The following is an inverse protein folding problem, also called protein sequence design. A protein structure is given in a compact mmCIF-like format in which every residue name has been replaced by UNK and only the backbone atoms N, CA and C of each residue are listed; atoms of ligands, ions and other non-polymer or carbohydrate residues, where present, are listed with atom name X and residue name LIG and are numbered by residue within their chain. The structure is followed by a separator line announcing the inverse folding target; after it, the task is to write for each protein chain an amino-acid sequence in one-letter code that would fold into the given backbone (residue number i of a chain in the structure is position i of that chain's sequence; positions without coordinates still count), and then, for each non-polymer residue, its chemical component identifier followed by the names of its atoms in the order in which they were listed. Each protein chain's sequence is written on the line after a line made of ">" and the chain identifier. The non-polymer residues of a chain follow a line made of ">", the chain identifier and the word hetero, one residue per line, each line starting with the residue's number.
data_IF_939645526570
#
_entry.id   IF_939645526570
#
_cell.length_a   1.000
_cell.length_b   1.000
_cell.length_c   1.000
_cell.angle_alpha   90.00
_cell.angle_beta   90.00
_cell.angle_gamma   90.00
#
_symmetry.space_group_name_H-M   'P 1'
#
loop_
_entity.id
_entity.type
_entity.pdbx_description
1 polymer ?
#
# COMPACT_ATOMS: atom_id res chain seq x y z
N UNK A 1 -6.63 -0.15 -21.96
CA UNK A 1 -6.30 -0.02 -20.80
C UNK A 1 -7.32 -0.48 -20.13
N UNK A 2 -8.05 -2.08 -19.84
CA UNK A 2 -8.91 -2.06 -19.01
C UNK A 2 -8.82 -1.40 -17.52
N UNK A 3 -9.62 -0.74 -17.41
CA UNK A 3 -10.12 -0.13 -16.22
C UNK A 3 -9.41 0.57 -14.83
N UNK A 4 -8.31 1.96 -15.35
CA UNK A 4 -7.18 2.79 -14.50
C UNK A 4 -7.34 2.71 -13.15
N UNK A 5 -8.95 2.67 -12.60
CA UNK A 5 -8.81 3.01 -11.25
C UNK A 5 -8.97 1.53 -10.71
N UNK A 6 -9.41 0.26 -11.51
CA UNK A 6 -9.05 -0.52 -10.45
C UNK A 6 -7.52 -1.08 -10.25
N UNK A 7 -7.23 -0.98 -11.27
CA UNK A 7 -5.48 -1.43 -10.72
C UNK A 7 -5.42 -0.04 -9.93
N UNK A 8 -5.35 0.61 -9.21
CA UNK A 8 -5.15 1.81 -8.57
C UNK A 8 -5.95 1.04 -7.00
N UNK A 9 -7.08 0.55 -7.07
CA UNK A 9 -7.58 -0.05 -5.70
C UNK A 9 -6.82 -1.18 -5.58
N UNK A 10 -6.94 -1.84 -6.33
CA UNK A 10 -6.12 -3.20 -5.89
C UNK A 10 -4.44 -2.65 -5.37
N UNK A 11 -3.66 -1.62 -5.93
CA UNK A 11 -2.45 -1.09 -6.04
C UNK A 11 -2.47 -0.08 -3.91
N UNK A 12 -3.61 0.35 -3.53
CA UNK A 12 -4.13 0.79 -2.76
C UNK A 12 -4.40 -0.37 -1.29
N UNK A 13 -4.82 -1.26 -1.73
CA UNK A 13 -5.60 -2.84 -1.04
C UNK A 13 -3.83 -3.17 -0.60
N UNK A 14 -3.54 -3.26 -1.93
CA UNK A 14 -2.06 -4.14 -1.49
C UNK A 14 -0.92 -3.49 -0.17
N UNK A 15 -0.46 -2.06 -1.02
CA UNK A 15 -0.14 -1.05 0.25
C UNK A 15 -0.30 -1.51 1.71
N UNK A 16 -2.15 -1.36 1.86
CA UNK A 16 -2.28 -1.50 3.06
C UNK A 16 -2.46 -2.51 3.63
N UNK A 17 -2.47 -3.83 3.25
CA UNK A 17 -2.04 -5.00 3.39
C UNK A 17 -0.53 -5.28 4.34
N UNK A 18 0.80 -4.60 3.08
CA UNK A 18 1.84 -4.54 3.38
C UNK A 18 1.92 -4.05 4.62
N UNK A 19 1.69 -2.64 4.50
CA UNK A 19 1.93 -1.85 5.81
C UNK A 19 1.33 -2.07 7.25
N UNK A 20 -0.43 -2.79 7.20
CA UNK A 20 -0.92 -3.52 8.21
C UNK A 20 -0.36 -4.59 8.65
N UNK A 21 -0.33 -5.67 7.84
CA UNK A 21 -0.16 -6.73 8.39
C UNK A 21 1.26 -7.64 8.31
N UNK A 22 2.33 -6.25 8.16
CA UNK A 22 3.64 -6.58 7.67
C UNK A 22 4.28 -7.76 9.10
N UNK A 23 4.02 -7.19 9.86
CA UNK A 23 4.54 -8.66 11.35
C UNK A 23 4.50 -9.53 10.46
N UNK A 24 3.23 -9.96 10.79
CA UNK A 24 2.62 -11.49 10.16
C UNK A 24 3.12 -11.97 8.91
N UNK A 25 3.12 -11.40 8.00
CA UNK A 25 4.12 -11.57 6.90
C UNK A 25 5.50 -11.47 7.29
N UNK A 26 6.09 -11.08 7.53
CA UNK A 26 7.09 -10.84 7.45
C UNK A 26 7.90 -12.71 8.56
N UNK A 27 7.12 -12.46 9.69
CA UNK A 27 7.05 -14.04 10.09
C UNK A 27 6.94 -15.00 9.30
N UNK A 28 5.79 -15.26 8.78
CA UNK A 28 5.42 -16.40 7.83
C UNK A 28 6.87 -16.50 6.90
N UNK A 29 7.26 -15.35 6.02
CA UNK A 29 8.63 -15.40 5.32
C UNK A 29 9.63 -15.80 5.92
N UNK A 30 9.91 -15.90 7.24
CA UNK A 30 11.25 -16.08 7.71
C UNK A 30 11.12 -17.18 8.28
N UNK A 31 9.96 -17.92 8.43
CA UNK A 31 9.88 -19.38 8.61
C UNK A 31 9.51 -20.36 7.44
N UNK A 32 9.32 -19.73 6.26
CA UNK A 32 8.96 -20.86 5.27
C UNK A 32 9.89 -20.32 3.74
N UNK A 33 10.22 -18.68 3.59
CA UNK A 33 10.78 -18.57 2.49
C UNK A 33 12.21 -18.81 2.42
N UNK A 34 13.03 -17.61 3.26
CA UNK A 34 13.90 -17.92 3.61
C UNK A 34 14.78 -17.58 5.02
N UNK A 35 15.16 -18.42 5.89
CA UNK A 35 15.48 -18.09 6.98
C UNK A 35 16.24 -17.01 7.53
N UNK A 36 15.83 -15.91 8.28
CA UNK A 36 16.59 -14.94 8.11
C UNK A 36 15.70 -14.20 9.12
N UNK A 37 16.30 -13.02 9.93
CA UNK A 37 15.58 -12.67 11.38
C UNK A 37 14.15 -11.68 10.55
N UNK A 38 12.93 -11.78 10.96
CA UNK A 38 11.80 -11.18 10.85
C UNK A 38 11.54 -9.67 10.39
N UNK A 39 12.49 -9.35 10.63
CA UNK A 39 12.75 -7.67 11.36
C UNK A 39 13.62 -7.16 9.62
N UNK A 40 14.23 -7.87 9.07
CA UNK A 40 14.94 -7.61 7.45
C UNK A 40 13.57 -7.90 6.50
N UNK A 41 12.97 -8.62 6.65
CA UNK A 41 11.61 -8.58 5.89
C UNK A 41 10.50 -7.83 6.30
N UNK A 42 10.16 -7.19 7.68
CA UNK A 42 9.79 -6.44 8.28
C UNK A 42 9.88 -5.04 7.60
N UNK A 43 11.21 -4.36 7.52
CA UNK A 43 11.48 -3.30 6.99
C UNK A 43 11.48 -3.17 5.85
N UNK A 44 11.62 -4.49 4.49
CA UNK A 44 11.34 -4.43 3.11
C UNK A 44 9.78 -4.40 3.18
N UNK A 45 8.91 -5.03 3.34
CA UNK A 45 7.41 -4.65 3.05
C UNK A 45 7.24 -3.58 3.86
N UNK A 46 7.70 -3.02 4.53
CA UNK A 46 7.13 -1.41 5.28
C UNK A 46 7.96 -0.06 4.22
N UNK A 47 9.16 0.02 3.35
CA UNK A 47 9.36 -0.03 2.32
C UNK A 47 8.60 0.22 1.16
N UNK A 48 8.04 -1.19 0.88
CA UNK A 48 7.39 -1.48 -0.22
C UNK A 48 6.06 -0.81 -0.36
N UNK A 49 5.47 -1.20 1.20
CA UNK A 49 4.37 -0.78 1.15
C UNK A 49 4.55 1.18 0.88
N UNK A 50 5.37 1.73 1.77
CA UNK A 50 5.40 3.40 1.29
C UNK A 50 5.48 3.92 -0.20
N UNK A 51 6.19 3.08 -1.03
CA UNK A 51 6.86 2.91 -2.29
C UNK A 51 4.88 2.82 -3.26
N UNK A 52 4.14 1.64 -2.33
CA UNK A 52 3.10 1.86 -3.26
C UNK A 52 2.12 2.67 -2.99
N UNK A 53 2.16 3.32 -1.84
CA UNK A 53 1.14 4.02 -1.55
C UNK A 53 1.75 5.71 -2.29
N UNK A 54 2.66 5.62 -2.54
CA UNK A 54 3.60 6.81 -2.92
C UNK A 54 2.78 6.93 -4.70
N UNK A 55 3.19 5.84 -5.36
CA UNK A 55 2.84 5.50 -6.48
C UNK A 55 0.90 5.22 -7.07
N UNK A 56 0.69 4.83 -6.08
CA UNK A 56 -0.47 4.81 -5.70
C UNK A 56 -1.04 6.63 -6.13
N UNK A 57 -0.70 7.20 -5.26
CA UNK A 57 -0.87 9.03 -5.22
C UNK A 57 -0.59 9.55 -6.44
N UNK A 58 0.40 9.27 -7.28
CA UNK A 58 0.85 9.37 -8.03
C UNK A 58 0.11 9.10 -9.50
N UNK A 59 -0.22 7.85 -9.49
CA UNK A 59 -1.16 7.26 -10.23
C UNK A 59 -2.33 8.17 -10.61
N UNK A 60 -3.04 8.48 -8.92
CA UNK A 60 -4.42 8.89 -8.88
C UNK A 60 -3.96 10.10 -9.94
N UNK A 61 -3.16 11.44 -9.34
CA UNK A 61 -3.17 12.67 -10.26
C UNK A 61 -2.53 12.57 -11.66
N UNK A 62 -2.26 11.62 -12.28
CA UNK A 62 -1.55 11.54 -13.82
C UNK A 62 -3.09 11.05 -13.94
N UNK A 63 -3.85 10.37 -13.24
CA UNK A 63 -5.38 10.16 -14.30
C UNK A 63 -6.61 11.45 -14.01
N UNK A 64 -6.48 12.04 -12.93
CA UNK A 64 -7.15 13.06 -12.78
C UNK A 64 -6.89 14.40 -13.36
N UNK A 65 -5.55 15.04 -13.78
CA UNK A 65 -4.58 15.65 -13.96
C UNK A 65 -4.34 15.69 -15.44
N UNK A 66 -4.26 14.48 -15.82
CA UNK A 66 -3.50 14.62 -17.63
C UNK A 66 -4.29 13.99 -18.28
N UNK A 67 -5.50 13.26 -18.27
CA UNK A 67 -6.26 12.06 -18.76
C UNK A 67 -7.52 12.66 -18.42
N UNK A 68 -8.05 13.77 -17.76
CA UNK A 68 -9.09 14.20 -17.81
C UNK A 68 -10.63 13.19 -17.88
N UNK A 69 -10.09 12.15 -17.47
CA UNK A 69 -11.00 11.13 -17.66
C UNK A 69 -12.41 11.68 -17.22
N UNK A 70 -13.02 11.56 -18.22
CA UNK A 70 -14.94 11.98 -17.56
C UNK A 70 -15.13 10.56 -17.55
N UNK A 71 -15.09 9.81 -16.32
CA UNK A 71 -15.50 8.39 -16.73
C UNK A 71 -16.67 8.30 -15.46
N UNK A 72 -17.78 7.71 -15.71
CA UNK A 72 -18.56 6.89 -15.09
C UNK A 72 -18.40 5.98 -14.29
N UNK A 73 -17.05 5.41 -14.61
CA UNK A 73 -16.87 4.55 -13.65
C UNK A 73 -15.57 4.59 -12.77
N UNK A 74 -15.44 5.83 -12.48
CA UNK A 74 -14.56 7.03 -11.36
C UNK A 74 -15.86 6.67 -10.53
N UNK A 75 -17.13 7.34 -10.56
CA UNK A 75 -18.04 7.22 -9.54
C UNK A 75 -17.96 5.67 -8.92
N UNK A 76 -17.84 4.54 -9.14
CA UNK A 76 -18.04 3.35 -8.29
C UNK A 76 -16.78 2.96 -7.91
N UNK A 77 -15.61 3.21 -8.41
CA UNK A 77 -14.56 3.23 -7.30
C UNK A 77 -13.88 4.60 -6.71
N UNK A 78 -14.51 5.74 -6.56
CA UNK A 78 -14.01 6.88 -5.79
C UNK A 78 -13.99 6.70 -3.84
N UNK A 79 -14.74 5.74 -3.90
CA UNK A 79 -15.28 5.52 -2.55
C UNK A 79 -14.07 4.68 -1.73
N UNK A 80 -13.52 4.06 -2.24
CA UNK A 80 -12.87 3.03 -2.21
C UNK A 80 -11.32 3.84 -2.46
N UNK A 81 -11.07 4.61 -3.41
CA UNK A 81 -9.68 5.20 -3.57
C UNK A 81 -9.95 6.26 -2.55
N UNK A 82 -11.32 7.11 -1.85
CA UNK A 82 -11.26 7.87 -1.17
C UNK A 82 -10.35 7.25 0.56
N UNK A 83 -11.18 5.97 0.94
CA UNK A 83 -10.98 5.38 2.07
C UNK A 83 -9.04 4.93 1.79
N UNK A 84 -8.82 4.29 0.67
CA UNK A 84 -7.45 4.07 0.57
C UNK A 84 -6.50 5.21 1.11
N UNK A 85 -6.90 6.25 0.52
CA UNK A 85 -6.03 7.41 0.84
C UNK A 85 -5.88 8.13 2.11
N UNK A 86 -7.58 8.18 2.96
CA UNK A 86 -7.25 8.74 3.93
C UNK A 86 -7.15 7.55 5.43
N UNK A 87 -6.86 6.49 4.69
CA UNK A 87 -6.26 4.84 5.84
C UNK A 87 -5.02 5.22 5.37
N UNK A 88 -4.19 5.62 4.37
CA UNK A 88 -2.82 5.89 3.97
C UNK A 88 -1.90 6.33 4.86
N UNK A 89 -2.03 7.53 5.81
CA UNK A 89 -1.15 7.96 6.61
C UNK A 89 -1.37 6.89 7.84
N UNK A 90 -2.56 6.80 8.25
CA UNK A 90 -2.45 5.41 9.15
C UNK A 90 -1.76 4.36 9.02
N UNK A 91 -1.80 4.06 8.07
CA UNK A 91 -0.96 2.49 8.28
C UNK A 91 0.34 2.82 7.76
N UNK A 92 1.02 3.81 7.39
CA UNK A 92 2.39 3.90 7.05
C UNK A 92 2.25 4.69 8.41
N UNK A 93 2.53 5.05 9.33
CA UNK A 93 2.47 5.68 10.80
C UNK A 93 2.42 4.35 11.83
N UNK A 94 1.81 3.65 11.45
CA UNK A 94 1.48 2.16 12.17
C UNK A 94 2.51 0.66 11.33
N UNK A 95 3.08 1.02 10.54
CA UNK A 95 4.59 0.54 9.53
C UNK A 95 5.38 0.62 10.38
N UNK A 96 5.72 2.10 10.30
CA UNK A 96 6.80 2.45 10.90
C UNK A 96 6.57 2.62 12.58
N UNK A 97 5.59 2.68 12.95
CA UNK A 97 5.85 1.77 14.69
C UNK A 97 6.62 0.71 14.58
N UNK A 98 6.06 -0.02 14.16
CA UNK A 98 6.39 -1.87 14.34
C UNK A 98 7.32 -1.72 13.87
N UNK A 99 8.07 -1.05 12.81
CA UNK A 99 9.94 -1.34 12.20
C UNK A 99 10.39 -0.63 13.82
N UNK A 100 10.12 0.62 14.07
CA UNK A 100 10.75 1.20 14.94
C UNK A 100 11.14 0.50 16.37
N UNK A 101 10.00 -0.30 16.84
CA UNK A 101 9.70 -0.90 18.27
C UNK A 101 10.44 -2.07 18.19
N UNK A 102 10.56 -2.94 16.48
CA UNK A 102 11.89 -3.77 16.74
C UNK A 102 13.15 -3.75 16.53
N UNK A 103 13.32 -2.08 15.94
CA UNK A 103 14.86 -1.74 15.76
C UNK A 103 15.19 -1.46 17.51
N UNK A 104 14.48 -0.61 17.85
CA UNK A 104 14.78 -0.05 19.21
C UNK A 104 14.42 -0.70 20.62
#
# INVERSE_FOLDING_TARGET
>A
MKNPYFLLVISLLTATILCVFGQGIAYFLSDHVVDTYPIYYLTGLTILGWILYLLSFIMFLMFRIVFKIKDSNYIQYQGFIMIGFISAPFAVSWSFFVVAMWWG
#
